data_IF_759480404627
#
_entry.id   IF_759480404627
#
_cell.length_a   1.000
_cell.length_b   1.000
_cell.length_c   1.000
_cell.angle_alpha   90.00
_cell.angle_beta   90.00
_cell.angle_gamma   90.00
#
_symmetry.space_group_name_H-M   'P 1'
#
loop_
_entity.id
_entity.type
_entity.pdbx_description
1 polymer ?
#
# COMPACT_ATOMS: atom_id res chain seq x y z
N UNK A 1 19.49 -3.52 0.17
CA UNK A 1 18.12 -4.30 -1.11
C UNK A 1 16.65 -3.62 -0.47
N UNK A 2 16.51 -2.85 -0.79
CA UNK A 2 15.80 -1.41 -0.20
C UNK A 2 14.52 -1.78 -0.59
N UNK A 3 13.81 -2.97 0.41
CA UNK A 3 11.95 -3.15 0.09
C UNK A 3 11.41 -2.06 -0.03
N UNK A 4 11.54 -0.93 0.98
CA UNK A 4 10.82 0.25 0.74
C UNK A 4 10.90 1.11 -0.01
N UNK A 5 12.00 0.88 -1.08
CA UNK A 5 11.76 1.45 -2.21
C UNK A 5 10.81 1.05 -3.51
N UNK A 6 11.21 -0.69 -3.55
CA UNK A 6 10.27 -1.45 -4.63
C UNK A 6 8.60 -1.29 -4.29
N UNK A 7 8.69 -1.31 -2.73
CA UNK A 7 7.04 -1.04 -2.01
C UNK A 7 6.77 0.53 -2.59
N UNK A 8 7.66 1.54 -2.29
CA UNK A 8 6.85 2.77 -3.35
C UNK A 8 6.75 3.02 -4.23
N UNK A 9 7.41 2.06 -5.53
CA UNK A 9 7.10 1.90 -6.90
C UNK A 9 5.81 1.51 -6.88
N UNK A 10 5.48 0.33 -6.59
CA UNK A 10 4.69 -1.04 -6.53
C UNK A 10 3.50 -0.32 -5.85
N UNK A 11 3.44 0.85 -5.19
CA UNK A 11 1.98 1.53 -4.25
C UNK A 11 1.95 2.66 -5.54
N UNK A 12 2.75 3.21 -6.24
CA UNK A 12 2.41 4.36 -7.36
C UNK A 12 1.77 3.83 -8.73
N UNK A 13 2.49 2.42 -8.69
CA UNK A 13 1.81 1.17 -9.90
C UNK A 13 0.55 0.84 -9.58
N UNK A 14 0.25 0.83 -8.24
CA UNK A 14 -1.21 -0.50 -8.00
C UNK A 14 -2.36 1.15 -7.36
N UNK A 15 -1.86 2.20 -7.64
CA UNK A 15 -2.65 3.64 -7.35
C UNK A 15 -2.44 4.50 -8.29
N UNK A 16 -3.10 4.49 -9.44
CA UNK A 16 -2.85 5.07 -10.45
C UNK A 16 -3.86 7.01 -10.08
N UNK A 17 -4.52 6.64 -9.20
CA UNK A 17 -5.42 8.07 -8.57
C UNK A 17 -4.95 8.46 -7.47
N UNK A 18 -3.53 7.85 -6.39
CA UNK A 18 -3.36 8.12 -5.29
C UNK A 18 -4.76 6.82 -4.50
N UNK A 19 -4.90 6.19 -5.13
CA UNK A 19 -6.02 5.17 -4.39
C UNK A 19 -5.64 3.99 -4.21
N UNK A 20 -5.81 3.03 -3.90
CA UNK A 20 -5.47 1.81 -3.45
C UNK A 20 -6.36 0.66 -2.59
N UNK A 21 -6.53 -0.23 -3.21
CA UNK A 21 -7.52 -1.48 -2.46
C UNK A 21 -6.76 -1.69 -1.13
N UNK A 22 -7.40 -2.17 0.11
CA UNK A 22 -6.30 -2.63 1.11
C UNK A 22 -5.95 -4.28 0.71
N UNK A 23 -6.73 -4.86 0.00
CA UNK A 23 -6.32 -6.19 -0.56
C UNK A 23 -4.98 -6.00 -1.22
N UNK A 24 -4.71 -5.10 -2.37
CA UNK A 24 -3.25 -4.82 -2.78
C UNK A 24 -2.43 -3.83 -2.11
N UNK A 25 -2.38 -3.66 -1.05
CA UNK A 25 -1.91 -3.14 -0.04
C UNK A 25 -1.53 -4.40 0.13
N UNK A 26 -1.78 -5.36 1.09
CA UNK A 26 -1.77 -6.68 2.24
C UNK A 26 -1.44 -7.45 0.97
N UNK A 27 -1.67 -7.59 -0.71
CA UNK A 27 -0.69 -8.47 -1.69
C UNK A 27 0.54 -7.75 -1.54
N UNK A 28 0.89 -6.67 -1.96
CA UNK A 28 2.20 -6.00 -1.83
C UNK A 28 3.17 -5.99 -0.57
N UNK A 29 2.46 -6.17 1.01
CA UNK A 29 3.13 -6.60 1.56
C UNK A 29 3.87 -7.57 2.17
N UNK A 30 2.69 -8.99 1.80
CA UNK A 30 2.99 -10.26 1.69
C UNK A 30 4.17 -10.51 0.66
N UNK A 31 4.22 -10.08 -0.79
CA UNK A 31 4.86 -10.54 -1.92
C UNK A 31 6.28 -9.84 -1.03
N UNK A 32 6.66 -8.62 -0.67
CA UNK A 32 7.70 -8.10 0.29
C UNK A 32 8.41 -8.68 1.14
N UNK A 33 7.43 -9.66 1.79
CA UNK A 33 7.64 -9.79 3.17
C UNK A 33 7.78 -8.46 3.76
N UNK A 34 6.92 -7.74 3.87
CA UNK A 34 6.89 -6.40 4.98
C UNK A 34 6.00 -6.09 5.85
N UNK A 35 6.04 -5.22 6.60
CA UNK A 35 4.89 -4.73 7.80
C UNK A 35 3.90 -4.23 7.16
N UNK A 36 2.53 -4.87 7.21
CA UNK A 36 1.43 -3.95 6.52
C UNK A 36 0.97 -2.61 7.31
N UNK A 37 1.51 -2.37 8.44
CA UNK A 37 2.17 -1.55 8.99
C UNK A 37 2.56 0.14 8.28
N UNK A 38 3.65 -0.83 7.45
CA UNK A 38 4.90 -0.21 6.80
C UNK A 38 4.39 0.40 5.47
N UNK A 39 3.15 -0.52 5.23
CA UNK A 39 2.53 -0.31 3.65
C UNK A 39 1.36 0.87 3.66
N UNK A 40 0.53 0.86 5.40
CA UNK A 40 -0.13 2.01 5.84
C UNK A 40 0.86 3.64 5.83
N UNK A 41 2.05 3.47 6.42
CA UNK A 41 2.97 4.35 6.43
C UNK A 41 3.49 5.12 5.35
N UNK A 42 3.50 4.21 4.67
CA UNK A 42 4.06 4.45 2.78
C UNK A 42 2.70 5.32 2.03
N UNK A 43 1.74 4.51 2.45
CA UNK A 43 0.52 5.32 1.54
C UNK A 43 0.11 6.88 2.15
N UNK A 44 0.25 6.32 3.60
CA UNK A 44 0.34 8.11 4.15
C UNK A 44 1.35 9.05 3.81
N UNK A 45 2.73 8.48 4.16
CA UNK A 45 3.44 9.53 3.59
C UNK A 45 3.63 10.27 2.18
N UNK A 46 3.04 8.99 1.10
CA UNK A 46 2.37 9.64 -0.55
C UNK A 46 1.38 10.54 -0.54
N UNK A 47 0.49 10.41 0.41
CA UNK A 47 -0.99 11.07 0.33
C UNK A 47 -1.81 9.98 -0.40
N UNK A 48 -1.46 8.70 -0.51
CA UNK A 48 -2.46 7.72 -1.12
C UNK A 48 -3.21 7.12 0.08
N UNK A 49 -4.99 7.18 -0.71
CA UNK A 49 -5.66 6.80 -0.30
C UNK A 49 -6.10 5.22 -0.16
N UNK A 50 -6.03 4.73 0.93
CA UNK A 50 -6.91 3.53 0.60
C UNK A 50 -8.49 3.55 0.64
N UNK A 51 -8.76 3.10 -0.56
CA UNK A 51 -10.44 2.72 -0.51
C UNK A 51 -10.83 1.33 -0.55
N UNK A 52 -12.00 1.02 -0.36
CA UNK A 52 -12.40 -0.52 -0.22
C UNK A 52 -11.83 -1.22 1.14
N UNK A 53 -11.29 -0.80 2.40
CA UNK A 53 -11.17 -1.16 3.52
C UNK A 53 -12.26 -2.65 3.72
N UNK A 54 -11.53 -3.62 3.09
CA UNK A 54 -12.52 -4.80 3.42
C UNK A 54 -13.23 -5.23 4.71
N UNK A 55 -12.76 -4.79 5.66
CA UNK A 55 -13.42 -4.47 7.02
C UNK A 55 -14.71 -3.40 6.85
N UNK A 56 -15.08 -2.56 5.98
CA UNK A 56 -15.86 -1.79 6.44
C UNK A 56 -15.88 -0.97 7.22
N UNK A 57 -14.17 -0.43 7.94
CA UNK A 57 -14.25 0.90 8.30
C UNK A 57 -14.03 1.91 7.55
N UNK A 58 -15.07 2.32 6.99
CA UNK A 58 -15.32 3.85 6.66
C UNK A 58 -16.38 4.76 6.88
#
# INVERSE_FOLDING_TARGET
MDKVEKLRQLLKEAAPEGRITCAQAWALAEELGVEKGLVGKICNELGIRIKACQLGCF
#
